data_IF_104550401562
#
_entry.id   IF_104550401562
#
_cell.length_a   1.000
_cell.length_b   1.000
_cell.length_c   1.000
_cell.angle_alpha   90.00
_cell.angle_beta   90.00
_cell.angle_gamma   90.00
#
_symmetry.space_group_name_H-M   'P 1'
#
loop_
_entity.id
_entity.type
_entity.pdbx_description
1 polymer ?
#
# COMPACT_ATOMS: atom_id res chain seq x y z
N UNK A 1 -45.36 -20.25 36.43
CA UNK A 1 -44.58 -19.26 37.50
C UNK A 1 -42.91 -19.51 37.62
N UNK A 2 -42.33 -18.79 36.63
CA UNK A 2 -40.38 -19.28 36.59
C UNK A 2 -39.87 -17.92 36.58
N UNK A 3 -38.87 -18.40 37.75
CA UNK A 3 -38.46 -17.14 37.82
C UNK A 3 -37.71 -17.19 39.68
N UNK A 4 -36.93 -18.24 39.39
CA UNK A 4 -36.31 -18.56 40.78
C UNK A 4 -34.93 -18.30 40.56
N UNK A 5 -34.84 -16.67 40.99
CA UNK A 5 -33.47 -15.74 41.47
C UNK A 5 -32.24 -16.24 41.50
N UNK A 6 -31.88 -17.10 40.74
CA UNK A 6 -30.76 -17.96 41.25
C UNK A 6 -29.47 -16.35 41.35
N UNK A 7 -28.81 -17.13 42.87
CA UNK A 7 -27.62 -15.74 42.63
C UNK A 7 -26.60 -15.58 41.73
N UNK A 8 -26.51 -17.02 41.71
CA UNK A 8 -25.23 -17.26 40.70
C UNK A 8 -25.74 -17.01 39.66
N UNK A 9 -26.50 -17.22 38.85
CA UNK A 9 -26.99 -16.91 37.33
C UNK A 9 -26.75 -14.84 37.24
N UNK A 10 -27.61 -14.14 38.08
CA UNK A 10 -27.38 -13.01 38.10
C UNK A 10 -26.13 -12.34 38.40
N UNK A 11 -25.32 -13.39 38.92
CA UNK A 11 -24.07 -12.86 39.17
C UNK A 11 -23.24 -13.46 38.20
N UNK A 12 -23.37 -14.31 37.08
CA UNK A 12 -22.30 -14.38 35.65
C UNK A 12 -23.17 -13.14 34.76
N UNK A 13 -24.41 -13.22 34.70
CA UNK A 13 -25.36 -11.89 33.69
C UNK A 13 -24.45 -10.74 33.82
N UNK A 14 -24.34 -10.49 35.31
CA UNK A 14 -23.56 -9.08 35.91
C UNK A 14 -22.15 -9.00 35.28
N UNK A 15 -21.67 -10.28 35.08
CA UNK A 15 -19.87 -10.11 34.82
C UNK A 15 -19.84 -10.08 33.43
N UNK A 16 -20.87 -10.51 32.38
CA UNK A 16 -20.71 -10.68 30.89
C UNK A 16 -20.02 -9.34 30.47
N UNK A 17 -20.31 -8.35 30.66
CA UNK A 17 -19.62 -7.07 29.39
C UNK A 17 -18.42 -6.51 30.42
N UNK A 18 -17.52 -6.68 31.72
CA UNK A 18 -16.49 -6.86 32.31
C UNK A 18 -15.67 -7.90 31.59
N UNK A 19 -16.38 -9.17 31.63
CA UNK A 19 -15.36 -10.38 31.33
C UNK A 19 -15.34 -10.57 29.28
N UNK A 20 -16.00 -9.63 28.61
CA UNK A 20 -16.03 -9.24 27.14
C UNK A 20 -15.02 -8.39 27.08
N UNK A 21 -14.98 -7.31 27.73
CA UNK A 21 -13.95 -5.85 27.65
C UNK A 21 -12.20 -6.38 28.23
N UNK A 22 -12.63 -7.48 29.33
CA UNK A 22 -11.23 -8.29 29.60
C UNK A 22 -10.49 -8.93 28.74
N UNK A 23 -11.40 -9.85 27.65
CA UNK A 23 -11.25 -10.23 26.94
C UNK A 23 -10.52 -9.76 25.43
N UNK A 24 -11.84 -8.78 25.12
CA UNK A 24 -10.94 -7.62 24.44
C UNK A 24 -9.53 -6.83 24.55
N UNK A 25 -9.28 -6.82 25.48
CA UNK A 25 -7.73 -5.91 26.00
C UNK A 25 -6.88 -7.23 25.88
N UNK A 26 -7.16 -8.31 26.06
CA UNK A 26 -6.46 -9.23 25.67
C UNK A 26 -6.08 -9.52 24.24
N UNK A 27 -6.89 -9.37 23.94
CA UNK A 27 -6.50 -9.76 22.27
C UNK A 27 -5.59 -8.75 21.86
N UNK A 28 -6.10 -7.03 22.23
CA UNK A 28 -5.14 -5.73 21.97
C UNK A 28 -4.06 -6.53 22.38
N UNK A 29 -3.43 -6.70 23.59
CA UNK A 29 -2.59 -7.01 24.50
C UNK A 29 -1.29 -8.06 23.12
N UNK A 30 -2.40 -9.30 22.94
CA UNK A 30 -1.53 -10.00 22.26
C UNK A 30 -1.67 -9.70 20.63
N UNK A 31 -2.19 -9.08 20.32
CA UNK A 31 -1.96 -8.33 18.93
C UNK A 31 -0.82 -7.33 18.70
N UNK A 32 -0.97 -6.67 19.78
CA UNK A 32 0.31 -5.56 20.11
C UNK A 32 1.69 -6.03 20.13
N UNK A 33 1.53 -7.07 21.02
CA UNK A 33 2.80 -7.88 21.28
C UNK A 33 3.40 -8.70 19.45
N UNK A 34 2.68 -9.53 19.36
CA UNK A 34 2.45 -10.01 17.73
C UNK A 34 2.55 -9.42 16.76
N UNK A 35 2.01 -8.23 16.58
CA UNK A 35 2.30 -7.57 14.93
C UNK A 35 3.18 -6.47 15.30
N UNK A 36 3.76 -5.95 16.30
CA UNK A 36 4.54 -4.51 16.48
C UNK A 36 5.62 -4.89 15.48
N UNK A 37 6.43 -5.80 14.68
CA UNK A 37 7.24 -5.75 13.80
C UNK A 37 6.50 -5.54 12.34
N UNK A 38 5.33 -5.97 12.13
CA UNK A 38 4.71 -5.45 10.60
C UNK A 38 4.36 -4.20 10.64
N UNK A 39 3.75 -3.49 11.77
CA UNK A 39 3.66 -2.02 11.88
C UNK A 39 4.67 -1.20 11.76
N UNK A 40 6.36 -1.65 12.20
CA UNK A 40 7.04 -0.80 12.34
C UNK A 40 7.54 -1.24 10.78
N UNK A 41 7.54 -1.99 9.91
CA UNK A 41 8.17 -2.35 8.91
C UNK A 41 7.04 -1.75 7.68
N UNK A 42 5.74 -1.45 7.62
CA UNK A 42 4.85 -0.52 7.23
C UNK A 42 5.11 0.74 7.44
N UNK A 43 5.28 1.43 8.39
CA UNK A 43 5.21 2.93 8.59
C UNK A 43 7.07 3.05 8.23
N UNK A 44 7.88 2.53 8.47
CA UNK A 44 9.09 2.54 7.71
C UNK A 44 8.89 2.85 6.40
N UNK A 45 8.55 1.67 5.38
CA UNK A 45 8.07 2.05 4.15
C UNK A 45 7.27 2.81 3.80
N UNK A 46 6.31 3.57 4.21
CA UNK A 46 5.23 4.70 4.21
C UNK A 46 6.11 6.38 4.03
N UNK A 47 7.10 6.13 5.15
CA UNK A 47 7.97 6.99 5.45
C UNK A 47 8.56 7.47 4.68
N UNK A 48 9.42 6.65 3.97
CA UNK A 48 10.70 6.17 3.12
C UNK A 48 10.04 6.96 1.75
N UNK A 49 8.20 6.53 1.34
CA UNK A 49 7.94 7.01 -0.01
C UNK A 49 7.54 8.45 0.16
N UNK A 50 6.83 8.45 1.55
CA UNK A 50 6.40 10.40 1.78
C UNK A 50 7.45 11.31 1.52
N UNK A 51 8.74 10.89 2.24
CA UNK A 51 9.98 11.39 2.05
C UNK A 51 10.68 11.66 0.71
N UNK A 52 10.10 10.80 -0.13
CA UNK A 52 10.77 11.17 -1.95
C UNK A 52 12.11 10.27 -1.66
N UNK A 53 12.20 9.40 -0.76
CA UNK A 53 13.59 8.31 -0.99
C UNK A 53 13.95 7.34 -2.47
N UNK A 54 12.59 7.71 -2.86
CA UNK A 54 12.67 6.40 -4.03
C UNK A 54 13.19 7.73 -5.51
N UNK A 55 13.06 8.92 -5.52
CA UNK A 55 13.14 9.88 -6.30
C UNK A 55 15.01 10.16 -6.43
N UNK A 56 15.47 10.05 -4.78
CA UNK A 56 16.98 10.08 -4.72
C UNK A 56 17.97 8.83 -4.94
N UNK A 57 17.22 7.89 -5.49
CA UNK A 57 18.16 6.16 -5.18
C UNK A 57 18.03 6.14 -6.90
N UNK A 58 19.02 4.74 -6.95
CA UNK A 58 18.81 4.41 -8.47
C UNK A 58 18.21 3.21 -8.49
N UNK A 59 17.37 3.04 -9.73
CA UNK A 59 15.89 2.37 -9.54
C UNK A 59 16.47 0.67 -9.23
N UNK A 60 17.50 0.32 -8.76
CA UNK A 60 17.43 -1.31 -8.59
C UNK A 60 18.17 -0.95 -6.93
N UNK A 61 18.34 -0.17 -6.44
CA UNK A 61 18.19 0.30 -4.81
C UNK A 61 16.35 0.46 -4.38
N UNK A 62 15.77 1.10 -5.50
CA UNK A 62 14.28 1.06 -4.88
C UNK A 62 13.41 -0.05 -5.35
N UNK A 63 13.92 -1.25 -6.26
CA UNK A 63 12.82 -2.37 -5.93
C UNK A 63 13.80 -3.33 -5.17
N UNK A 64 15.03 -3.29 -5.15
CA UNK A 64 15.79 -3.86 -3.54
C UNK A 64 15.24 -3.85 -2.39
N UNK A 65 14.89 -2.13 -2.23
CA UNK A 65 13.75 -1.83 -0.80
C UNK A 65 12.64 -2.50 -1.05
N UNK A 66 12.01 -2.69 -2.15
CA UNK A 66 10.05 -2.79 -2.19
C UNK A 66 10.40 -3.89 -1.74
N UNK A 67 11.73 -4.57 -2.51
CA UNK A 67 11.30 -6.04 -2.33
C UNK A 67 11.83 -6.55 -0.81
N UNK A 68 12.60 -6.35 0.00
CA UNK A 68 12.90 -6.03 1.32
C UNK A 68 11.62 -5.71 2.12
N UNK A 69 11.33 -5.03 2.17
CA UNK A 69 9.96 -4.35 2.71
C UNK A 69 8.76 -5.17 2.41
N UNK A 70 8.42 -6.07 1.66
CA UNK A 70 7.60 -7.06 1.16
C UNK A 70 7.74 -8.23 1.84
N UNK A 71 9.19 -8.67 2.03
CA UNK A 71 9.70 -9.73 2.52
C UNK A 71 9.53 -9.64 3.72
N UNK A 72 9.83 -8.85 4.59
CA UNK A 72 9.82 -8.08 5.44
C UNK A 72 8.63 -8.20 6.77
N UNK A 73 7.66 -7.53 5.64
CA UNK A 73 6.26 -7.47 5.82
C UNK A 73 5.57 -8.94 6.40
N UNK A 74 5.77 -9.77 4.60
CA UNK A 74 5.47 -11.43 5.09
C UNK A 74 6.01 -12.21 6.30
N UNK A 75 7.24 -11.86 6.77
CA UNK A 75 7.76 -12.29 7.47
C UNK A 75 7.24 -12.18 8.83
N UNK A 76 7.06 -10.48 9.51
CA UNK A 76 6.78 -10.21 10.40
C UNK A 76 4.90 -10.41 10.87
N UNK A 77 4.47 -10.28 9.46
CA UNK A 77 2.75 -11.27 9.60
C UNK A 77 2.73 -12.62 9.80
N UNK A 78 3.75 -13.01 9.32
CA UNK A 78 4.04 -15.24 9.75
C UNK A 78 4.38 -15.25 10.79
N UNK A 79 5.45 -14.49 11.37
CA UNK A 79 5.88 -14.28 12.49
C UNK A 79 4.44 -14.35 13.84
N UNK A 80 4.14 -12.95 13.43
CA UNK A 80 2.77 -12.56 14.26
C UNK A 80 2.25 -13.42 13.82
N UNK A 81 1.43 -14.16 13.29
CA UNK A 81 0.49 -15.17 13.05
C UNK A 81 0.72 -16.22 13.72
N UNK A 82 2.01 -17.35 13.38
CA UNK A 82 2.39 -18.09 14.81
C UNK A 82 2.64 -17.85 16.24
N UNK A 83 2.89 -16.57 16.44
CA UNK A 83 2.59 -15.84 17.58
C UNK A 83 1.37 -16.03 18.96
N UNK A 84 0.37 -15.46 17.49
CA UNK A 84 -0.86 -14.60 17.94
C UNK A 84 -1.50 -16.09 18.51
N UNK A 85 -2.14 -16.07 19.44
CA UNK A 85 -2.87 -16.93 20.47
C UNK A 85 -4.38 -16.38 21.27
N UNK A 86 -5.42 -16.45 20.26
CA UNK A 86 -6.45 -16.19 20.55
C UNK A 86 -6.97 -16.45 22.22
N UNK A 87 -7.26 -15.10 22.80
CA UNK A 87 -7.36 -15.87 24.51
C UNK A 87 -8.93 -16.60 24.46
N UNK A 88 -9.16 -17.06 25.22
CA UNK A 88 -9.95 -18.33 25.69
C UNK A 88 -11.00 -17.36 26.91
N UNK A 89 -12.11 -17.70 26.42
CA UNK A 89 -12.89 -17.25 27.46
C UNK A 89 -12.90 -17.70 29.21
N UNK A 90 -11.75 -19.15 29.15
CA UNK A 90 -11.78 -19.55 30.51
C UNK A 90 -10.19 -18.77 31.27
N UNK A 91 -9.18 -18.23 29.71
CA UNK A 91 -8.48 -17.35 30.71
C UNK A 91 -8.59 -15.75 30.81
N UNK A 92 -10.15 -15.16 30.31
CA UNK A 92 -10.27 -14.33 30.56
C UNK A 92 -11.04 -14.33 31.81
N UNK A 93 -11.73 -15.33 32.29
CA UNK A 93 -12.47 -15.36 33.62
C UNK A 93 -11.43 -15.14 34.85
N UNK A 94 -10.21 -16.76 34.60
CA UNK A 94 -9.42 -16.49 35.60
C UNK A 94 -8.53 -15.24 35.63
N UNK A 95 -8.26 -14.40 34.89
CA UNK A 95 -8.04 -13.37 34.93
C UNK A 95 -8.29 -12.13 35.72
N UNK A 96 -10.09 -12.08 35.35
CA UNK A 96 -11.13 -11.26 36.26
C UNK A 96 -11.02 -11.81 37.39
N UNK A 97 -10.87 -12.93 37.49
CA UNK A 97 -10.95 -13.62 39.00
C UNK A 97 -10.16 -13.16 39.94
N UNK A 98 -8.67 -13.04 39.27
CA UNK A 98 -7.36 -12.80 40.31
C UNK A 98 -7.59 -11.22 40.54
N UNK A 99 -8.17 -10.34 40.39
CA UNK A 99 -8.15 -9.34 40.38
C UNK A 99 -9.05 -9.14 41.77
N UNK A 100 -9.73 -9.69 42.23
CA UNK A 100 -11.05 -9.97 43.12
C UNK A 100 -10.47 -10.80 44.16
N UNK A 101 -10.40 -10.32 45.89
CA UNK A 101 -9.87 -11.14 47.12
C UNK A 101 -11.47 -12.16 46.90
N UNK A 102 -10.30 -13.25 46.83
CA UNK A 102 -11.06 -15.32 47.28
C UNK A 102 -11.53 -15.35 45.67
N UNK A 103 -11.35 -15.39 44.79
CA UNK A 103 -11.45 -15.68 43.35
C UNK A 103 -13.06 -15.90 43.40
N UNK A 104 -13.69 -14.86 43.70
CA UNK A 104 -15.41 -15.27 43.76
C UNK A 104 -16.23 -16.01 42.32
N UNK A 105 -15.62 -16.06 41.08
CA UNK A 105 -15.95 -16.73 40.43
C UNK A 105 -15.83 -18.23 39.79
N UNK A 106 -14.49 -18.56 40.01
CA UNK A 106 -13.96 -19.69 40.22
C UNK A 106 -14.99 -20.47 41.01
N UNK A 107 -14.85 -19.77 42.39
CA UNK A 107 -16.15 -20.54 43.44
C UNK A 107 -17.79 -20.42 43.21
N UNK A 108 -17.61 -19.62 42.58
CA UNK A 108 -19.47 -19.73 42.13
C UNK A 108 -19.06 -20.63 40.91
N UNK A 109 -18.41 -21.38 40.49
CA UNK A 109 -18.45 -22.53 39.78
C UNK A 109 -18.03 -23.69 40.07
N UNK A 110 -18.05 -23.91 41.36
CA UNK A 110 -17.81 -24.99 42.49
C UNK A 110 -19.09 -25.43 43.04
N UNK A 111 -18.83 -26.87 43.40
CA UNK A 111 -20.30 -27.66 44.00
C UNK A 111 -19.48 -27.68 44.90
N UNK A 112 -20.40 -27.75 46.28
CA UNK A 112 -19.83 -28.23 48.04
C UNK A 112 -19.63 -29.85 47.69
N UNK A 113 -18.34 -30.16 47.97
CA UNK A 113 -17.81 -31.50 47.98
C UNK A 113 -17.51 -32.43 49.72
N UNK A 114 -17.74 -31.08 50.63
CA UNK A 114 -18.20 -31.71 51.95
C UNK A 114 -19.23 -31.12 52.48
N UNK A 115 -20.13 -32.09 53.26
CA UNK A 115 -21.52 -31.51 54.07
C UNK A 115 -22.42 -31.51 52.99
N UNK A 116 -22.39 -31.84 52.05
CA UNK A 116 -23.55 -32.35 50.67
C UNK A 116 -24.65 -33.57 51.59
N UNK A 117 -25.97 -32.86 51.60
CA UNK A 117 -26.61 -33.59 52.78
C UNK A 117 -27.04 -32.84 54.55
N UNK A 118 -26.13 -32.41 54.84
CA UNK A 118 -26.56 -31.71 56.19
C UNK A 118 -26.88 -30.29 56.30
N UNK A 119 -28.02 -30.26 56.11
CA UNK A 119 -28.56 -28.93 56.05
C UNK A 119 -28.13 -27.41 57.14
N UNK A 120 -27.00 -28.02 58.12
CA UNK A 120 -26.46 -26.65 58.67
C UNK A 120 -25.50 -26.36 57.86
N UNK A 121 -24.41 -27.74 57.37
CA UNK A 121 -23.32 -27.41 56.41
C UNK A 121 -24.00 -26.48 55.11
N UNK A 122 -25.15 -26.87 54.74
CA UNK A 122 -25.58 -26.30 53.32
C UNK A 122 -26.03 -24.81 53.51
N UNK A 123 -26.28 -24.58 54.81
CA UNK A 123 -26.73 -23.34 55.18
C UNK A 123 -25.52 -22.14 55.27
N UNK A 124 -24.27 -22.87 56.11
CA UNK A 124 -23.10 -22.17 55.38
C UNK A 124 -22.55 -21.84 54.06
N UNK A 125 -22.72 -22.84 53.34
CA UNK A 125 -22.61 -22.84 52.17
C UNK A 125 -23.06 -21.48 50.88
N UNK A 126 -24.72 -21.62 51.55
CA UNK A 126 -25.24 -20.77 50.68
C UNK A 126 -24.85 -19.35 51.37
N UNK A 127 -24.62 -19.16 52.53
CA UNK A 127 -24.28 -17.67 53.25
C UNK A 127 -22.64 -17.14 52.24
N UNK A 128 -21.72 -18.49 52.27
CA UNK A 128 -20.98 -17.71 51.16
C UNK A 128 -20.99 -17.86 50.22
N UNK A 129 -21.72 -18.75 48.95
CA UNK A 129 -21.82 -18.11 47.69
C UNK A 129 -22.43 -17.14 47.64
N UNK A 130 -23.84 -16.55 48.91
CA UNK A 130 -23.80 -15.03 48.57
C UNK A 130 -23.59 -14.20 48.55
N UNK A 131 -22.35 -14.49 49.82
CA UNK A 131 -20.96 -12.99 49.62
C UNK A 131 -19.95 -13.34 47.97
N UNK A 132 -20.13 -14.62 47.58
CA UNK A 132 -19.06 -14.45 46.56
C UNK A 132 -19.65 -13.68 45.41
N UNK A 133 -21.23 -14.18 45.24
CA UNK A 133 -22.12 -13.41 43.85
C UNK A 133 -21.80 -11.76 44.38
N UNK A 134 -22.36 -11.50 45.74
CA UNK A 134 -22.10 -9.61 45.86
C UNK A 134 -20.56 -9.59 45.40
N UNK A 135 -19.50 -9.93 45.58
CA UNK A 135 -18.24 -9.92 45.30
C UNK A 135 -18.35 -9.63 43.78
N UNK A 136 -18.42 -10.34 42.86
CA UNK A 136 -18.58 -10.95 41.63
C UNK A 136 -19.58 -9.65 40.73
N UNK A 137 -20.48 -9.62 41.19
CA UNK A 137 -21.19 -8.30 40.82
C UNK A 137 -20.52 -6.67 40.75
N UNK A 138 -19.50 -6.39 41.52
CA UNK A 138 -18.63 -5.55 41.35
C UNK A 138 -16.99 -5.53 40.49
N UNK A 139 -17.22 -6.71 39.66
CA UNK A 139 -16.19 -7.15 39.05
C UNK A 139 -16.28 -6.06 37.86
N UNK A 140 -14.83 -5.39 37.61
CA UNK A 140 -14.44 -4.67 36.75
C UNK A 140 -13.34 -4.92 35.73
N UNK A 141 -13.56 -4.56 34.27
CA UNK A 141 -12.40 -4.61 33.19
C UNK A 141 -11.35 -4.67 33.94
N UNK A 142 -10.34 -5.61 33.21
CA UNK A 142 -9.34 -5.66 33.55
C UNK A 142 -8.25 -4.48 31.99
N UNK A 143 -7.61 -3.61 32.75
CA UNK A 143 -6.83 -2.74 31.57
C UNK A 143 -6.06 -3.40 30.97
N UNK A 144 -6.03 -3.40 29.40
CA UNK A 144 -4.75 -4.45 28.71
C UNK A 144 -3.31 -4.10 28.77
N UNK A 145 -2.69 -4.51 29.21
CA UNK A 145 -0.82 -4.17 29.25
C UNK A 145 -0.33 -4.11 27.60
N UNK A 146 -0.39 -3.01 27.30
CA UNK A 146 0.14 -2.69 25.87
C UNK A 146 1.91 -2.78 25.69
N UNK A 147 2.22 -3.01 27.15
CA UNK A 147 3.84 -2.89 26.94
C UNK A 147 4.23 -3.62 26.21
N UNK A 148 5.42 -3.71 25.09
CA UNK A 148 6.39 -4.68 24.18
C UNK A 148 7.81 -4.15 25.08
N UNK A 149 8.25 -3.52 25.85
CA UNK A 149 9.58 -3.11 25.80
C UNK A 149 10.45 -4.39 26.09
N UNK A 150 10.02 -5.56 26.71
CA UNK A 150 10.61 -6.74 26.63
C UNK A 150 10.54 -7.61 25.62
N UNK A 151 10.02 -7.08 24.46
CA UNK A 151 10.37 -7.69 22.86
C UNK A 151 11.00 -6.58 21.75
N UNK A 152 11.23 -5.12 22.37
CA UNK A 152 11.60 -4.25 21.83
C UNK A 152 13.00 -3.48 22.13
N UNK A 153 13.91 -4.12 22.79
CA UNK A 153 15.25 -4.04 23.04
C UNK A 153 15.89 -2.50 23.05
N UNK A 154 15.28 -2.66 21.33
CA UNK A 154 16.51 -1.35 20.50
C UNK A 154 15.48 -0.58 20.15
N UNK A 155 14.22 -0.12 20.72
CA UNK A 155 12.94 0.76 20.66
C UNK A 155 12.27 1.06 19.36
N UNK A 156 12.93 -0.17 18.11
CA UNK A 156 12.93 0.10 16.71
C UNK A 156 10.91 0.51 16.41
N UNK A 157 10.63 0.17 17.24
CA UNK A 157 9.24 0.96 16.94
C UNK A 157 8.94 1.92 16.86
N UNK A 158 9.69 2.93 18.28
CA UNK A 158 9.51 4.29 18.47
C UNK A 158 10.52 5.25 17.05
N UNK A 159 11.40 4.64 16.30
CA UNK A 159 11.88 5.22 15.41
C UNK A 159 10.88 4.54 14.07
N UNK A 160 10.59 3.54 13.92
CA UNK A 160 9.31 3.74 13.04
C UNK A 160 8.31 4.36 12.93
N UNK A 161 7.95 4.76 14.08
CA UNK A 161 6.49 6.18 14.50
C UNK A 161 7.15 7.60 14.10
N UNK A 162 8.79 7.37 14.59
CA UNK A 162 9.48 9.36 14.60
C UNK A 162 9.55 8.89 12.85
N UNK A 163 9.93 8.28 12.56
CA UNK A 163 9.93 8.50 11.05
C UNK A 163 8.81 8.74 10.48
N UNK A 164 7.59 7.83 10.59
CA UNK A 164 6.42 8.64 10.37
C UNK A 164 6.08 9.79 10.15
N UNK A 165 6.72 10.24 11.73
CA UNK A 165 5.62 11.83 11.93
C UNK A 165 6.74 12.64 11.28
N UNK A 166 8.15 12.24 10.89
CA UNK A 166 9.23 13.22 10.35
C UNK A 166 8.54 13.43 8.83
N UNK A 167 7.68 11.82 8.26
CA UNK A 167 7.30 12.03 6.75
C UNK A 167 6.02 12.55 6.72
N UNK A 168 4.71 12.94 8.28
CA UNK A 168 4.10 13.65 7.79
C UNK A 168 4.48 14.55 7.89
N UNK A 169 5.63 15.36 8.64
CA UNK A 169 5.86 16.82 9.19
C UNK A 169 6.26 17.47 8.24
N UNK A 170 6.95 16.71 7.10
CA UNK A 170 7.88 16.76 5.59
C UNK A 170 8.09 16.42 4.76
N UNK A 171 7.28 15.69 4.63
CA UNK A 171 6.87 13.97 3.60
C UNK A 171 5.78 14.75 2.60
N UNK A 172 5.72 14.10 1.71
CA UNK A 172 4.28 14.71 0.72
C UNK A 172 3.46 13.16 0.37
N UNK A 173 2.43 13.35 0.72
CA UNK A 173 1.62 12.31 -0.11
C UNK A 173 1.47 11.94 -1.55
N UNK A 174 1.45 13.03 -2.31
CA UNK A 174 1.70 13.07 -3.63
C UNK A 174 3.32 12.42 -3.98
N UNK A 175 3.66 12.19 -3.38
CA UNK A 175 5.06 11.26 -3.61
C UNK A 175 5.08 9.67 -3.57
N UNK A 176 4.17 9.56 -2.72
CA UNK A 176 3.71 8.42 -2.92
C UNK A 176 2.99 7.43 -4.03
N UNK A 177 2.25 8.53 -4.75
CA UNK A 177 1.37 8.26 -5.80
C UNK A 177 2.84 8.31 -6.77
N UNK A 178 3.85 8.93 -6.89
CA UNK A 178 4.71 8.76 -8.37
C UNK A 178 5.14 7.66 -8.39
N UNK A 179 5.54 6.37 -7.31
CA UNK A 179 5.79 5.39 -6.91
C UNK A 179 5.01 4.31 -8.35
N UNK A 180 3.84 4.66 -8.78
CA UNK A 180 3.14 4.05 -9.56
C UNK A 180 3.72 4.18 -11.15
N UNK A 181 4.07 5.44 -11.27
CA UNK A 181 5.06 5.80 -12.54
C UNK A 181 6.38 4.91 -12.80
N UNK A 182 7.08 4.35 -11.45
CA UNK A 182 7.84 3.72 -11.31
C UNK A 182 8.17 2.25 -11.87
N UNK A 183 7.00 1.81 -12.18
CA UNK A 183 6.39 0.59 -12.48
C UNK A 183 6.87 0.36 -14.34
N UNK A 184 7.86 -0.75 -14.35
CA UNK A 184 7.59 -1.44 -15.58
C UNK A 184 6.64 -1.42 -16.53
N UNK A 185 6.20 -0.75 -17.79
CA UNK A 185 5.45 -1.20 -18.56
C UNK A 185 3.61 -0.51 -18.24
N UNK A 186 3.64 0.65 -17.05
CA UNK A 186 3.29 1.45 -16.95
C UNK A 186 3.78 3.06 -16.72
N UNK A 187 4.19 3.25 -18.14
CA UNK A 187 4.79 4.43 -18.24
C UNK A 187 3.96 5.58 -17.88
N UNK A 188 4.66 6.60 -17.44
CA UNK A 188 3.51 8.15 -17.16
C UNK A 188 2.65 8.42 -17.70
N UNK A 189 1.39 8.42 -16.82
CA UNK A 189 0.08 8.66 -17.67
C UNK A 189 0.63 9.87 -18.43
N UNK A 190 0.76 9.90 -20.15
CA UNK A 190 0.95 10.68 -21.01
C UNK A 190 -0.07 11.40 -21.28
N UNK A 191 -1.12 11.08 -20.78
CA UNK A 191 -2.71 11.90 -20.88
C UNK A 191 -2.89 12.97 -20.35
N UNK A 192 -1.99 13.40 -19.82
CA UNK A 192 -2.30 14.95 -18.51
C UNK A 192 -1.27 16.06 -19.70
N UNK A 193 -0.20 15.84 -20.45
CA UNK A 193 0.37 17.12 -20.96
C UNK A 193 0.64 16.39 -22.51
N UNK A 194 -0.65 16.67 -23.07
CA UNK A 194 -0.36 16.73 -24.83
C UNK A 194 0.10 16.07 -25.76
N UNK A 195 0.12 16.17 -27.36
CA UNK A 195 0.50 14.86 -27.45
C UNK A 195 2.23 14.55 -27.00
N UNK A 196 2.97 13.06 -27.31
CA UNK A 196 4.13 13.04 -27.15
C UNK A 196 5.09 13.34 -27.82
N UNK A 197 5.12 14.05 -29.08
CA UNK A 197 5.65 14.20 -30.38
C UNK A 197 4.52 15.55 -31.14
N UNK A 198 5.64 16.43 -31.45
CA UNK A 198 5.02 17.28 -32.50
C UNK A 198 5.69 17.13 -34.00
N UNK A 199 5.07 17.40 -35.45
CA UNK A 199 5.88 17.38 -35.68
C UNK A 199 5.18 18.22 -37.17
N UNK A 200 6.12 18.95 -38.35
CA UNK A 200 5.79 19.56 -39.03
C UNK A 200 6.62 19.46 -40.15
N UNK A 201 6.00 19.56 -42.23
CA UNK A 201 6.60 19.70 -42.81
C UNK A 201 6.92 20.98 -43.32
N UNK A 202 7.80 21.45 -43.69
CA UNK A 202 7.85 22.86 -44.43
C UNK A 202 8.24 22.60 -46.11
N UNK A 203 7.00 22.90 -46.86
CA UNK A 203 7.44 23.00 -48.28
C UNK A 203 8.71 24.03 -48.72
N UNK A 204 9.30 24.06 -49.68
CA UNK A 204 10.10 24.94 -50.02
C UNK A 204 9.79 26.27 -50.76
N UNK A 205 10.48 27.30 -50.52
CA UNK A 205 9.85 28.42 -50.49
C UNK A 205 9.31 29.06 -51.93
N UNK A 206 10.22 28.12 -53.11
CA UNK A 206 9.59 28.16 -54.22
C UNK A 206 7.98 28.15 -54.75
N UNK A 207 7.64 26.73 -53.47
CA UNK A 207 6.27 26.30 -54.23
C UNK A 207 5.11 27.11 -53.45
N UNK A 208 5.51 28.12 -52.45
CA UNK A 208 4.14 28.95 -52.01
C UNK A 208 2.89 28.31 -50.89
N UNK A 209 3.64 27.36 -50.87
CA UNK A 209 2.67 25.93 -50.14
C UNK A 209 2.97 26.64 -48.63
N UNK A 210 1.85 26.61 -47.30
CA UNK A 210 2.12 26.34 -46.16
C UNK A 210 2.63 25.20 -45.31
N UNK A 211 3.01 25.60 -44.23
CA UNK A 211 3.27 24.50 -43.10
C UNK A 211 2.66 23.42 -43.11
N UNK A 212 2.58 22.10 -43.04
CA UNK A 212 1.81 20.83 -42.85
C UNK A 212 2.14 20.34 -41.26
N UNK A 213 1.04 21.10 -40.42
CA UNK A 213 1.12 20.10 -39.29
C UNK A 213 0.92 18.53 -39.08
N UNK A 214 1.68 17.63 -38.76
CA UNK A 214 1.49 16.34 -38.95
C UNK A 214 0.30 15.53 -37.90
N UNK A 215 0.23 15.81 -37.02
CA UNK A 215 -0.68 15.68 -35.52
C UNK A 215 -2.36 16.21 -36.01
N UNK A 216 -2.32 16.93 -36.97
CA UNK A 216 -3.93 17.53 -37.63
C UNK A 216 -4.13 16.27 -38.74
N UNK A 217 -2.88 15.60 -39.25
CA UNK A 217 -3.17 15.01 -40.62
C UNK A 217 -3.40 13.16 -39.69
N UNK A 218 -4.70 12.83 -40.41
CA UNK A 218 -4.77 11.60 -40.22
C UNK A 218 -4.31 10.67 -40.63
N UNK A 219 -3.96 9.58 -40.45
CA UNK A 219 -3.03 8.11 -40.66
C UNK A 219 -3.52 7.84 -42.52
N UNK A 220 -2.18 7.91 -43.39
CA UNK A 220 -2.58 7.81 -44.98
C UNK A 220 -1.59 8.33 -45.35
N UNK A 221 -1.27 7.85 -47.21
CA UNK A 221 -0.86 8.41 -47.77
C UNK A 221 -0.99 9.95 -48.07
N UNK A 222 -0.48 10.85 -48.13
CA UNK A 222 -0.22 12.32 -48.67
C UNK A 222 1.25 12.16 -49.59
N UNK A 223 0.79 13.65 -50.26
CA UNK A 223 1.76 13.73 -51.53
C UNK A 223 2.44 15.36 -50.64
N UNK A 224 3.98 15.11 -51.01
CA UNK A 224 4.48 16.52 -50.55
C UNK A 224 5.30 17.02 -51.53
N UNK A 225 6.10 18.55 -51.50
CA UNK A 225 6.65 18.32 -52.84
C UNK A 225 8.02 17.90 -52.48
N UNK A 226 9.31 17.77 -53.06
CA UNK A 226 10.68 17.37 -52.95
C UNK A 226 11.30 18.28 -52.62
N UNK A 227 12.43 18.07 -52.04
CA UNK A 227 13.27 18.79 -50.67
C UNK A 227 12.31 19.51 -49.53
N UNK A 228 10.87 19.01 -49.31
CA UNK A 228 10.57 19.77 -47.93
C UNK A 228 11.61 19.19 -46.65
N UNK A 229 11.16 19.81 -46.01
CA UNK A 229 11.55 19.81 -44.42
C UNK A 229 11.03 19.54 -44.08
N UNK A 230 10.88 18.39 -43.45
CA UNK A 230 10.42 17.62 -42.28
C UNK A 230 10.88 17.77 -40.76
N UNK A 231 10.37 18.82 -39.79
CA UNK A 231 11.05 18.65 -38.17
C UNK A 231 10.01 17.62 -37.55
N UNK A 232 10.60 17.00 -36.97
CA UNK A 232 9.99 16.28 -35.41
C UNK A 232 10.71 16.42 -34.39
N UNK A 233 9.87 16.92 -33.39
CA UNK A 233 10.15 16.95 -32.02
C UNK A 233 9.79 15.90 -30.91
N UNK A 234 9.99 15.57 -29.93
CA UNK A 234 9.48 14.67 -28.94
C UNK A 234 9.60 14.90 -27.44
N UNK A 235 8.58 14.64 -27.24
CA UNK A 235 8.41 14.90 -25.79
C UNK A 235 8.13 13.95 -24.57
N UNK A 236 9.25 13.90 -24.01
CA UNK A 236 9.56 12.53 -23.52
C UNK A 236 10.63 11.93 -22.53
N UNK A 237 10.77 11.08 -22.27
CA UNK A 237 12.66 10.99 -21.80
C UNK A 237 13.14 9.88 -22.84
N UNK A 238 14.19 11.00 -22.94
CA UNK A 238 15.12 10.60 -23.91
C UNK A 238 15.54 9.04 -24.47
N UNK A 239 15.27 8.96 -25.95
CA UNK A 239 15.43 7.09 -25.86
C UNK A 239 14.34 6.33 -26.09
N UNK A 240 12.69 6.94 -25.13
CA UNK A 240 11.19 6.56 -25.13
C UNK A 240 11.02 6.11 -26.55
N UNK A 241 11.14 7.42 -27.55
CA UNK A 241 10.13 7.18 -28.98
C UNK A 241 11.44 7.25 -29.97
N UNK A 242 11.29 6.35 -31.11
CA UNK A 242 12.31 6.12 -32.38
C UNK A 242 11.46 6.13 -33.17
N UNK A 243 11.70 7.42 -33.76
CA UNK A 243 11.48 7.86 -35.24
C UNK A 243 12.19 6.80 -36.43
N UNK A 244 11.86 5.74 -37.21
CA UNK A 244 12.37 5.38 -38.42
C UNK A 244 12.04 5.62 -39.62
N UNK A 245 12.84 6.63 -40.27
CA UNK A 245 12.44 7.02 -41.62
C UNK A 245 13.49 6.85 -43.44
N UNK A 246 13.03 6.77 -44.18
CA UNK A 246 13.30 6.16 -45.56
C UNK A 246 12.92 7.25 -46.75
N UNK A 247 12.50 8.60 -46.11
CA UNK A 247 12.09 9.41 -47.22
C UNK A 247 13.45 10.32 -47.41
N UNK A 248 14.22 10.41 -46.49
CA UNK A 248 15.78 11.46 -46.61
C UNK A 248 16.89 10.79 -47.34
N UNK A 249 16.55 9.45 -48.19
CA UNK A 249 17.76 8.57 -48.54
C UNK A 249 18.67 8.16 -48.05
N UNK A 250 19.11 9.20 -46.69
CA UNK A 250 20.35 8.57 -46.07
C UNK A 250 20.73 7.05 -45.32
N UNK A 251 22.01 6.43 -46.27
CA UNK A 251 21.94 5.05 -45.47
C UNK A 251 23.44 5.23 -44.81
N UNK A 252 23.31 6.35 -43.95
CA UNK A 252 24.96 6.27 -43.09
C UNK A 252 24.94 7.73 -42.03
N UNK A 253 25.76 8.16 -41.32
CA UNK A 253 25.85 9.10 -40.24
C UNK A 253 24.06 9.98 -39.95
N UNK A 254 23.18 8.87 -39.31
CA UNK A 254 21.92 9.53 -38.88
C UNK A 254 22.04 9.99 -37.71
N UNK A 255 21.97 11.08 -37.33
CA UNK A 255 21.79 12.07 -35.78
C UNK A 255 20.80 10.39 -35.09
N UNK A 256 21.22 10.64 -33.28
CA UNK A 256 20.43 9.25 -32.89
C UNK A 256 19.19 9.10 -32.96
N UNK A 257 18.09 8.14 -33.30
CA UNK A 257 17.24 7.93 -33.25
C UNK A 257 16.28 8.74 -32.03
N UNK A 258 17.19 8.48 -31.16
CA UNK A 258 16.58 9.13 -29.63
C UNK A 258 16.87 10.76 -29.24
N UNK A 259 17.26 11.51 -30.36
CA UNK A 259 17.46 12.87 -30.19
C UNK A 259 16.02 13.16 -29.98
N UNK A 260 15.94 14.46 -28.98
CA UNK A 260 14.82 15.34 -29.15
C UNK A 260 14.34 15.88 -30.26
N UNK A 261 15.02 16.58 -31.59
CA UNK A 261 14.71 16.90 -32.28
C UNK A 261 15.50 16.15 -33.97
N UNK A 262 14.15 15.93 -34.49
CA UNK A 262 15.15 15.23 -35.96
C UNK A 262 14.56 16.19 -36.57
N UNK A 263 15.41 16.69 -38.25
CA UNK A 263 14.73 17.14 -38.64
C UNK A 263 16.11 16.96 -39.96
N UNK A 264 14.91 17.03 -41.02
CA UNK A 264 15.80 16.27 -42.40
C UNK A 264 15.05 16.59 -43.91
N UNK A 265 15.78 16.30 -44.81
CA UNK A 265 14.78 16.91 -45.94
C UNK A 265 14.13 15.97 -46.50
N UNK A 266 13.18 15.77 -47.67
CA UNK A 266 12.77 14.76 -48.12
C UNK A 266 13.12 14.71 -49.69
N UNK A 267 14.12 13.67 -49.80
CA UNK A 267 14.62 13.42 -50.99
C UNK A 267 13.80 12.86 -52.25
N UNK A 268 13.07 11.48 -51.67
CA UNK A 268 12.68 10.58 -52.36
C UNK A 268 11.20 10.10 -51.64
N UNK A 269 10.28 9.24 -52.16
CA UNK A 269 9.45 8.26 -51.84
C UNK A 269 10.06 7.30 -51.12
N UNK A 270 9.15 7.33 -49.92
CA UNK A 270 9.66 6.77 -48.87
C UNK A 270 8.65 6.75 -47.68
N UNK A 271 9.36 6.02 -46.33
CA UNK A 271 7.73 5.65 -44.84
C UNK A 271 8.53 6.46 -44.17
N UNK A 272 7.68 6.62 -43.21
CA UNK A 272 7.86 7.59 -41.89
C UNK A 272 7.32 6.36 -41.02
N UNK A 273 8.04 6.10 -40.11
CA UNK A 273 7.23 4.93 -38.70
C UNK A 273 7.73 5.58 -37.42
N UNK A 274 6.68 5.82 -36.78
CA UNK A 274 6.77 5.84 -35.26
C UNK A 274 6.29 4.23 -34.22
N UNK A 275 7.46 3.95 -33.27
CA UNK A 275 7.27 3.03 -32.43
C UNK A 275 6.13 2.96 -31.73
N UNK A 276 5.31 3.59 -31.82
CA UNK A 276 3.93 2.81 -31.30
C UNK A 276 2.85 2.68 -32.26
N UNK A 277 2.31 1.92 -33.22
CA UNK A 277 1.43 1.89 -34.60
C UNK A 277 0.97 2.67 -34.91
N UNK A 278 2.23 3.84 -35.87
CA UNK A 278 1.53 4.91 -36.96
C UNK A 278 2.73 4.73 -37.84
N UNK A 279 2.10 4.02 -39.11
CA UNK A 279 2.21 3.14 -40.21
C UNK A 279 2.57 4.54 -41.13
N UNK A 280 3.19 5.34 -42.08
CA UNK A 280 2.82 6.23 -42.83
C UNK A 280 3.61 5.46 -44.04
N UNK A 281 3.19 6.48 -45.57
CA UNK A 281 4.17 5.93 -46.82
C UNK A 281 3.73 7.01 -47.41
N UNK A 282 5.10 6.96 -48.24
CA UNK A 282 5.31 8.82 -48.94
C UNK A 282 5.46 8.25 -50.55
N UNK A 283 4.68 8.81 -51.51
CA UNK A 283 4.52 8.53 -52.79
C UNK A 283 5.75 10.25 -53.16
N UNK A 284 6.74 10.13 -53.75
CA UNK A 284 7.17 11.64 -54.18
C UNK A 284 6.73 11.92 -55.93
N UNK A 285 6.16 13.08 -56.38
CA UNK A 285 5.53 12.73 -57.39
C UNK A 285 6.70 13.53 -58.46
N UNK A 286 6.52 13.16 -59.38
CA UNK A 286 7.53 13.61 -60.76
C UNK A 286 6.57 14.34 -61.57
N UNK A 287 6.51 15.42 -61.47
CA UNK A 287 6.19 16.19 -62.81
C UNK A 287 6.99 16.73 -63.85
N UNK A 288 7.33 16.33 -64.79
CA UNK A 288 8.36 17.01 -65.95
C UNK A 288 7.87 18.63 -66.43
N UNK A 289 8.51 19.37 -66.34
CA UNK A 289 8.67 20.24 -67.25
C UNK A 289 7.87 21.53 -67.53
#
# INVERSE_FOLDING_TARGET
>A
MRGSNDPVNDAFQSVRWPLGLTRLGMVAERATRAFWPLWSVIFVAISALMLGLHDLLPLEAVWAGAVLAVLGAGAALFWGARRFRMPGRDEALDRLDRTMPGRPLTTLGDTQAVGAGDGASEAVWRAHVKRMAERAATARAVEPDLRVADRDPFALRYVAVLALAMALLFGSVLRVASVAEMTPGLGPAALATGPAWEGWIEPPAYTGKPSIYLNDIKPGTFEVPEASRLTIRLYGEVGALTVAETVSGRLGDLPSAAEDTQSFEIAQSGRLAGDRRARRRFLGDHSPG
#
